data_IF_501765411548
#
_entry.id   IF_501765411548
#
_cell.length_a   1.000
_cell.length_b   1.000
_cell.length_c   1.000
_cell.angle_alpha   90.00
_cell.angle_beta   90.00
_cell.angle_gamma   90.00
#
_symmetry.space_group_name_H-M   'P 1'
#
loop_
_entity.id
_entity.type
_entity.pdbx_description
1 polymer ?
#
# COMPACT_ATOMS: atom_id res chain seq x y z
N UNK A 1 -5.18 -2.00 11.68
CA UNK A 1 -5.33 -3.03 10.77
C UNK A 1 -5.59 -4.28 11.57
N UNK A 2 -6.41 -5.02 10.86
CA UNK A 2 -6.47 -6.45 11.12
C UNK A 2 -5.66 -7.45 10.35
N UNK A 3 -5.14 -8.56 11.32
CA UNK A 3 -4.54 -9.76 10.74
C UNK A 3 -4.76 -10.29 9.17
N UNK A 4 -6.33 -9.74 9.09
CA UNK A 4 -6.77 -10.01 7.34
C UNK A 4 -6.66 -9.46 6.72
N UNK A 5 -6.58 -7.57 7.17
CA UNK A 5 -5.85 -7.03 6.12
C UNK A 5 -4.50 -6.88 6.19
N UNK A 6 -3.63 -7.31 6.99
CA UNK A 6 -2.33 -7.37 6.85
C UNK A 6 -1.75 -8.69 6.04
N UNK A 7 -2.33 -9.60 6.45
CA UNK A 7 -2.53 -11.01 5.70
C UNK A 7 -2.71 -10.63 3.57
N UNK A 8 -3.91 -10.22 3.24
CA UNK A 8 -3.80 -9.78 2.00
C UNK A 8 -3.10 -8.64 1.62
N UNK A 9 -2.49 -7.72 2.29
CA UNK A 9 -1.89 -6.57 2.10
C UNK A 9 -0.13 -7.48 1.78
N UNK A 10 0.31 -8.47 2.44
CA UNK A 10 1.52 -9.10 2.34
C UNK A 10 1.16 -9.99 0.64
N UNK A 11 0.00 -10.84 0.87
CA UNK A 11 0.42 -11.18 -0.46
C UNK A 11 -0.01 -10.20 -1.63
N UNK A 12 -0.67 -9.30 -1.72
CA UNK A 12 -0.73 -7.88 -2.22
C UNK A 12 0.92 -7.25 -2.90
N UNK A 13 1.71 -7.13 -1.71
CA UNK A 13 3.40 -6.39 -1.90
C UNK A 13 3.88 -7.43 -2.58
N UNK A 14 3.96 -9.24 -1.83
CA UNK A 14 4.45 -9.96 -2.98
C UNK A 14 4.18 -10.43 -4.36
N UNK A 15 3.10 -10.19 -4.56
CA UNK A 15 2.22 -10.24 -5.92
C UNK A 15 3.39 -9.14 -6.78
N UNK A 16 3.14 -8.00 -6.37
CA UNK A 16 3.74 -6.26 -6.80
C UNK A 16 5.62 -7.18 -7.33
N UNK A 17 5.98 -7.66 -5.96
CA UNK A 17 7.30 -7.63 -5.98
C UNK A 17 7.52 -8.81 -7.51
N UNK A 18 6.84 -9.88 -6.99
CA UNK A 18 6.97 -10.84 -8.76
C UNK A 18 6.70 -10.59 -9.86
N UNK A 19 5.33 -9.08 -10.22
CA UNK A 19 5.25 -8.94 -11.07
C UNK A 19 6.14 -8.11 -11.61
N UNK A 20 6.76 -7.49 -10.88
CA UNK A 20 8.13 -6.79 -11.22
C UNK A 20 8.93 -7.01 -12.19
N UNK A 21 9.49 -8.45 -12.05
CA UNK A 21 10.19 -8.72 -13.39
C UNK A 21 10.03 -8.87 -14.62
N UNK A 22 8.62 -8.93 -14.92
CA UNK A 22 7.83 -8.22 -16.06
C UNK A 22 8.01 -6.78 -16.71
N UNK A 23 8.74 -6.17 -15.89
CA UNK A 23 8.41 -4.38 -15.92
C UNK A 23 9.95 -3.78 -16.52
N UNK A 24 9.89 -2.70 -17.19
CA UNK A 24 10.90 -2.20 -17.81
C UNK A 24 11.55 -1.79 -16.30
N UNK A 25 12.56 -1.56 -16.73
CA UNK A 25 13.68 -0.94 -15.28
C UNK A 25 13.56 -0.07 -13.95
N UNK A 26 12.40 1.31 -15.08
CA UNK A 26 12.48 2.48 -13.82
C UNK A 26 11.04 1.95 -13.12
N UNK A 27 9.98 1.23 -14.13
CA UNK A 27 8.55 0.87 -13.15
C UNK A 27 8.98 -0.13 -12.41
N UNK A 28 10.10 -1.43 -12.35
CA UNK A 28 10.19 -2.05 -11.67
C UNK A 28 10.97 -2.07 -10.05
N UNK A 29 11.59 -0.73 -10.35
CA UNK A 29 12.40 -0.11 -8.87
C UNK A 29 11.27 0.30 -8.09
N UNK A 30 9.98 0.72 -8.51
CA UNK A 30 9.00 1.50 -8.17
C UNK A 30 7.70 0.10 -7.43
N UNK A 31 8.02 -0.52 -8.78
CA UNK A 31 6.78 -2.09 -7.95
C UNK A 31 7.77 -2.43 -7.37
N UNK A 32 9.13 -2.58 -7.13
CA UNK A 32 10.03 -2.98 -5.96
C UNK A 32 9.90 -2.57 -4.82
N UNK A 33 9.44 -1.45 -4.86
CA UNK A 33 9.75 -0.30 -3.13
C UNK A 33 7.97 -0.75 -2.81
N UNK A 34 7.05 -0.44 -3.41
CA UNK A 34 5.74 -0.13 -3.06
C UNK A 34 5.30 -1.85 -2.33
N UNK A 35 6.04 -2.70 -3.06
CA UNK A 35 6.05 -4.38 -2.68
C UNK A 35 6.40 -4.44 -1.67
N UNK A 36 7.94 -4.04 -0.91
CA UNK A 36 8.41 -4.09 0.05
C UNK A 36 7.63 -3.03 1.07
N UNK A 37 7.49 -2.13 1.10
CA UNK A 37 6.62 -1.22 1.78
C UNK A 37 5.42 -1.69 2.58
N UNK A 38 4.39 -2.62 1.20
CA UNK A 38 3.61 -3.25 1.79
C UNK A 38 3.94 -4.66 2.50
N UNK A 39 4.97 -5.09 2.60
CA UNK A 39 5.39 -6.36 3.14
C UNK A 39 6.21 -5.89 4.27
N UNK A 40 6.60 -5.37 4.51
CA UNK A 40 7.06 -4.40 5.68
C UNK A 40 5.98 -3.71 6.77
N UNK A 41 4.90 -3.62 6.12
CA UNK A 41 3.79 -2.65 6.87
C UNK A 41 3.39 -4.00 7.73
N UNK A 42 3.11 -5.70 6.57
CA UNK A 42 2.34 -6.57 7.00
C UNK A 42 2.53 -7.48 8.11
N UNK A 43 4.36 -7.15 7.80
CA UNK A 43 4.74 -8.01 9.00
C UNK A 43 4.86 -7.46 10.07
N UNK A 44 5.04 -6.28 10.27
CA UNK A 44 5.08 -5.04 11.96
C UNK A 44 3.87 -5.54 12.15
N UNK A 45 2.55 -5.51 11.15
CA UNK A 45 1.04 -5.65 12.23
C UNK A 45 1.12 -7.12 12.63
N UNK A 46 1.70 -8.17 12.27
CA UNK A 46 1.46 -9.55 12.15
C UNK A 46 2.31 -10.35 13.66
N UNK A 47 3.33 -9.51 13.55
CA UNK A 47 4.40 -9.39 14.76
C UNK A 47 3.67 -8.39 15.74
N UNK A 48 3.24 -7.57 15.31
CA UNK A 48 2.53 -6.53 16.97
C UNK A 48 1.19 -5.66 16.56
N UNK A 49 0.36 -6.66 16.78
CA UNK A 49 -1.09 -6.19 16.38
C UNK A 49 -1.99 -5.05 16.96
N UNK A 50 -1.06 -4.56 17.94
CA UNK A 50 -1.57 -3.19 18.99
C UNK A 50 -0.35 -2.52 18.85
N UNK A 51 0.41 -2.24 17.91
CA UNK A 51 1.74 -1.37 17.41
C UNK A 51 1.20 -0.65 16.30
N UNK A 52 2.24 0.52 16.80
CA UNK A 52 2.17 1.56 15.82
C UNK A 52 0.99 1.27 14.45
N UNK A 53 1.96 0.89 14.05
CA UNK A 53 1.93 0.50 12.32
C UNK A 53 0.36 -0.18 12.54
N UNK A 54 -0.06 -0.74 12.94
CA UNK A 54 -1.15 -1.52 13.16
C UNK A 54 -2.39 -0.31 13.21
N UNK A 55 -2.28 0.72 14.31
CA UNK A 55 -2.90 2.11 14.25
C UNK A 55 -3.08 2.78 13.66
N UNK A 56 -1.99 3.11 13.44
CA UNK A 56 -1.89 4.17 12.63
C UNK A 56 -0.82 3.89 10.55
N UNK A 57 -1.26 2.67 10.36
CA UNK A 57 -0.97 2.07 8.66
C UNK A 57 -1.85 2.72 7.85
N UNK A 58 -3.04 3.34 8.10
CA UNK A 58 -3.90 3.65 7.24
C UNK A 58 -3.60 5.14 6.73
N UNK A 59 -2.69 5.94 7.48
CA UNK A 59 -2.30 7.55 7.32
C UNK A 59 -1.38 7.30 6.41
N UNK A 60 -0.92 6.38 6.82
CA UNK A 60 0.49 6.32 5.27
C UNK A 60 0.04 5.86 4.27
N UNK A 61 -1.30 5.28 4.27
CA UNK A 61 -1.80 5.05 2.86
C UNK A 61 -2.02 5.96 2.50
N UNK A 62 -3.42 7.04 3.20
CA UNK A 62 -3.95 8.11 2.57
C UNK A 62 -2.55 9.34 1.97
N UNK A 63 -1.41 9.31 2.88
CA UNK A 63 -0.52 10.34 2.42
C UNK A 63 0.08 9.81 1.13
N UNK A 64 0.26 8.29 0.68
CA UNK A 64 0.63 7.91 -0.32
C UNK A 64 -0.56 8.56 -1.87
N UNK A 65 -1.53 8.00 -0.92
CA UNK A 65 -2.92 8.45 -2.11
C UNK A 65 -2.48 9.89 -2.74
N UNK A 66 -2.47 10.85 -1.62
CA UNK A 66 -2.29 12.31 -1.93
C UNK A 66 -1.70 12.58 -2.79
N UNK A 67 -0.28 11.62 -2.30
CA UNK A 67 1.29 12.00 -3.23
C UNK A 67 0.85 11.77 -4.46
N UNK A 68 0.06 10.40 -4.84
CA UNK A 68 -0.21 9.80 -6.26
C UNK A 68 -1.21 10.73 -7.03
N UNK A 69 -2.07 11.19 -6.27
CA UNK A 69 -3.24 12.31 -6.54
C UNK A 69 -2.44 13.64 -7.21
N UNK A 70 -1.21 14.12 -6.43
CA UNK A 70 -0.42 15.06 -7.00
C UNK A 70 0.41 15.04 -8.04
N UNK A 71 0.52 13.85 -8.41
CA UNK A 71 1.99 13.89 -9.27
C UNK A 71 1.43 13.25 -10.73
N UNK A 72 -0.37 12.92 -11.19
CA UNK A 72 -1.17 12.55 -11.44
C UNK A 72 -1.32 13.74 -12.19
N UNK A 73 -1.27 15.25 -11.53
CA UNK A 73 -1.81 16.44 -11.86
C UNK A 73 -0.48 16.88 -12.49
N UNK A 74 0.25 16.80 -12.08
CA UNK A 74 1.56 17.25 -12.79
C UNK A 74 2.40 16.27 -14.19
N UNK A 75 2.06 15.35 -14.32
CA UNK A 75 2.55 14.07 -15.16
C UNK A 75 1.80 13.25 -15.88
N UNK A 76 2.00 13.97 -17.37
CA UNK A 76 0.89 13.00 -17.99
C UNK A 76 1.22 11.55 -18.47
N UNK A 77 2.85 11.40 -18.53
CA UNK A 77 3.07 10.29 -18.80
C UNK A 77 2.97 8.83 -17.45
N UNK A 78 2.67 9.04 -15.76
CA UNK A 78 2.32 8.38 -14.84
C UNK A 78 1.07 8.79 -14.53
N UNK A 79 0.17 9.47 -15.58
CA UNK A 79 -0.67 9.91 -14.77
C UNK A 79 -1.66 8.56 -14.31
N UNK A 80 -2.14 7.35 -15.19
CA UNK A 80 -2.85 6.45 -15.18
C UNK A 80 -2.23 5.72 -14.08
N UNK A 81 -1.19 5.27 -14.44
CA UNK A 81 0.04 4.59 -13.00
C UNK A 81 -0.40 5.01 -11.60
N UNK A 82 -0.58 6.43 -11.52
CA UNK A 82 -0.68 7.40 -10.57
C UNK A 82 -1.83 7.19 -9.82
N UNK A 83 -2.62 7.09 -11.04
CA UNK A 83 -4.29 7.39 -10.23
C UNK A 83 -5.01 6.16 -9.97
N UNK A 84 -3.96 4.90 -10.57
CA UNK A 84 -4.76 3.56 -10.64
C UNK A 84 -4.03 3.39 -8.75
N UNK A 85 -2.73 4.35 -8.52
CA UNK A 85 -1.90 3.64 -7.07
C UNK A 85 -2.85 4.53 -5.88
N UNK A 86 -3.17 5.65 -6.44
CA UNK A 86 -4.19 6.30 -5.45
C UNK A 86 -5.20 5.96 -4.94
N UNK A 87 -6.08 4.98 -6.04
CA UNK A 87 -7.38 4.42 -5.86
C UNK A 87 -7.27 3.34 -4.78
N UNK A 88 -5.72 2.30 -4.99
CA UNK A 88 -5.24 1.01 -4.50
C UNK A 88 -4.84 1.70 -3.14
N UNK A 89 -4.28 2.44 -3.13
CA UNK A 89 -3.66 3.21 -1.66
C UNK A 89 -4.87 3.29 -0.70
N UNK A 90 -5.76 4.27 -1.33
CA UNK A 90 -7.27 4.86 -0.39
C UNK A 90 -7.88 3.68 -0.23
N UNK A 91 -8.00 2.76 -0.85
CA UNK A 91 -9.12 1.07 -0.36
C UNK A 91 -7.96 0.49 0.68
N UNK A 92 -6.75 0.55 0.56
CA UNK A 92 -6.11 0.17 1.78
C UNK A 92 -6.44 0.79 2.98
N UNK A 93 -6.34 2.26 2.92
CA UNK A 93 -6.89 2.59 4.04
C UNK A 93 -7.44 2.37 4.75
N UNK A 94 -8.79 2.50 4.06
CA UNK A 94 -10.10 2.67 4.60
C UNK A 94 -10.78 0.93 4.95
N UNK A 95 -10.01 0.00 3.95
CA UNK A 95 -10.01 -1.77 4.36
C UNK A 95 -9.60 -1.73 6.19
N UNK A 96 -8.27 -0.60 6.56
CA UNK A 96 -7.59 -0.88 7.78
C UNK A 96 -8.08 -0.34 8.62
N UNK A 97 -8.61 0.93 8.35
CA UNK A 97 -9.83 1.48 9.55
C UNK A 97 -11.20 0.87 9.66
N UNK A 98 -11.45 0.35 8.58
CA UNK A 98 -12.48 0.01 8.82
C UNK A 98 -12.39 -1.53 9.49
N UNK A 99 -11.18 -2.50 9.64
CA UNK A 99 -11.10 -3.62 10.38
C UNK A 99 -10.68 -3.21 11.79
N UNK A 100 -9.75 -1.88 12.14
CA UNK A 100 -10.49 -1.31 13.40
C UNK A 100 -11.33 -0.94 14.45
N UNK A 101 -11.96 -0.67 13.67
CA UNK A 101 -13.40 -0.06 14.16
C UNK A 101 -14.11 -1.43 14.47
N UNK A 102 -14.18 -2.29 13.83
CA UNK A 102 -14.86 -3.71 13.62
C UNK A 102 -14.37 -4.43 15.12
N UNK A 103 -12.71 -4.57 15.56
CA UNK A 103 -12.03 -4.53 16.71
C UNK A 103 -12.76 -4.41 18.00
N UNK A 104 -12.94 -3.11 17.76
CA UNK A 104 -13.82 -2.30 19.13
C UNK A 104 -14.76 -2.55 19.56
#
# INVERSE_FOLDING_TARGET
MTRRVATARALWGGGIVAASRALPPVPRKVALALGVRHLAQAAAVLRRPDGVVARRGWAVDVAHSVSMLGLAAVSRRWRAAALANAVVAAAWARAARTGERRQK
#
